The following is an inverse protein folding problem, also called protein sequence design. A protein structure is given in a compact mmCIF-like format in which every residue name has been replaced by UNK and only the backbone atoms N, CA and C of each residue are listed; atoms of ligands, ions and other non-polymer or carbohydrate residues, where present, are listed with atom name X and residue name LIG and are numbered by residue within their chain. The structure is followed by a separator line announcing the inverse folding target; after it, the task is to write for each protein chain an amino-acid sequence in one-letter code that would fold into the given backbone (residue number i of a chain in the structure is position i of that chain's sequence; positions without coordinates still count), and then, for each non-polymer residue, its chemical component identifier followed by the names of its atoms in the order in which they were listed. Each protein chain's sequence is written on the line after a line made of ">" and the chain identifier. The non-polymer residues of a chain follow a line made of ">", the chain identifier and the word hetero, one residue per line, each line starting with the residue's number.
data_IF_956448462173
#
_entry.id   IF_956448462173
#
_cell.length_a   1.000
_cell.length_b   1.000
_cell.length_c   1.000
_cell.angle_alpha   90.00
_cell.angle_beta   90.00
_cell.angle_gamma   90.00
#
_symmetry.space_group_name_H-M   'P 1'
#
loop_
_entity.id
_entity.type
_entity.pdbx_description
1 polymer ?
#
# COMPACT_ATOMS: atom_id res chain seq x y z
N UNK A 1 -1.85 -9.40 13.96
CA UNK A 1 -1.41 -8.17 14.09
C UNK A 1 -2.41 -7.47 15.61
N UNK A 2 -3.83 -7.23 15.31
CA UNK A 2 -4.86 -6.41 16.34
C UNK A 2 -5.09 -7.89 17.06
N UNK A 3 -5.27 -8.52 17.03
CA UNK A 3 -5.35 -9.90 17.79
C UNK A 3 -4.58 -10.34 18.96
N UNK A 4 -2.86 -10.25 18.58
CA UNK A 4 -1.61 -10.25 19.32
C UNK A 4 -1.54 -8.82 19.92
N UNK A 5 -2.38 -7.92 20.19
CA UNK A 5 -2.33 -6.53 21.10
C UNK A 5 -1.45 -5.83 20.33
N UNK A 6 -1.51 -5.62 18.87
CA UNK A 6 -0.18 -4.70 18.28
C UNK A 6 -1.19 -3.70 17.54
N UNK A 7 -0.41 -2.95 17.22
CA UNK A 7 -0.91 -1.62 16.77
C UNK A 7 -0.78 -1.41 14.79
N UNK A 8 -2.10 -1.81 14.47
CA UNK A 8 -1.83 -1.07 12.96
C UNK A 8 -1.85 -0.31 12.51
N UNK A 9 -0.68 -0.21 11.67
CA UNK A 9 -0.98 1.22 10.96
C UNK A 9 -0.76 1.12 9.44
N UNK A 10 -1.88 1.90 8.55
CA UNK A 10 -2.30 1.61 7.32
C UNK A 10 -2.40 2.85 6.53
N UNK A 11 -1.70 2.52 5.22
CA UNK A 11 -2.34 3.86 4.66
C UNK A 11 -3.64 4.19 4.05
N UNK A 12 -4.26 5.16 3.73
CA UNK A 12 -5.16 4.97 2.63
C UNK A 12 -5.01 5.04 1.55
N UNK A 13 -6.27 4.39 1.16
CA UNK A 13 -6.04 4.36 -0.22
C UNK A 13 -5.43 5.16 -1.40
N UNK A 14 -4.00 4.85 -2.31
CA UNK A 14 -4.06 6.26 -2.82
C UNK A 14 -3.38 7.25 -2.12
N UNK A 15 -3.68 7.55 -1.00
CA UNK A 15 -3.09 8.76 -0.13
C UNK A 15 -4.10 9.77 -0.62
N UNK A 16 -5.19 9.54 -0.84
CA UNK A 16 -6.19 10.34 -1.58
C UNK A 16 -7.07 11.44 -0.45
N UNK A 17 -7.31 10.33 0.25
CA UNK A 17 -8.26 11.07 1.42
C UNK A 17 -7.60 11.30 3.16
N UNK A 18 -6.34 10.91 3.11
CA UNK A 18 -5.46 11.41 4.11
C UNK A 18 -4.53 10.50 3.74
N UNK A 19 -3.53 10.26 5.13
CA UNK A 19 -2.47 9.72 5.31
C UNK A 19 -2.29 8.39 5.62
N UNK A 20 -2.23 8.35 6.89
CA UNK A 20 -2.24 6.98 7.64
C UNK A 20 -3.58 6.90 8.42
N UNK A 21 -3.92 5.72 8.75
CA UNK A 21 -4.40 5.16 9.94
C UNK A 21 -4.24 4.23 10.85
N UNK A 22 -4.48 4.15 12.15
CA UNK A 22 -4.14 3.59 13.26
C UNK A 22 -5.14 3.15 13.82
N UNK A 23 -4.83 1.46 13.89
CA UNK A 23 -5.70 0.66 14.31
C UNK A 23 -5.36 -0.01 15.69
N UNK A 24 -5.66 -0.35 16.71
CA UNK A 24 -5.34 -1.24 17.75
C UNK A 24 -6.75 -1.28 18.50
N UNK A 25 -6.20 -2.10 19.44
CA UNK A 25 -7.55 -2.91 20.96
C UNK A 25 -8.07 -2.02 21.63
N UNK A 26 -6.77 -1.04 22.16
CA UNK A 26 -6.89 0.33 22.89
C UNK A 26 -7.82 1.39 22.41
N UNK A 27 -7.26 1.74 21.07
CA UNK A 27 -8.15 2.71 20.27
C UNK A 27 -9.52 2.44 19.88
N UNK A 28 -10.07 1.18 19.66
CA UNK A 28 -11.00 0.73 19.06
C UNK A 28 -11.61 -0.87 20.11
N UNK A 29 -12.13 -0.53 21.12
CA UNK A 29 -12.38 -1.42 22.77
C UNK A 29 -13.27 -2.78 21.92
N UNK A 30 -14.33 -1.84 21.82
CA UNK A 30 -14.97 -3.14 20.45
C UNK A 30 -14.35 -3.98 19.69
N UNK A 31 -12.98 -4.03 19.31
CA UNK A 31 -12.80 -5.42 18.64
C UNK A 31 -12.27 -6.22 19.76
N UNK A 32 -11.67 -5.86 20.66
CA UNK A 32 -11.99 -6.81 22.46
C UNK A 32 -13.20 -8.16 22.43
N UNK A 33 -13.99 -7.31 21.90
CA UNK A 33 -15.35 -8.37 22.67
C UNK A 33 -15.59 -8.63 21.11
N UNK A 34 -15.78 -8.25 19.89
CA UNK A 34 -16.49 -8.49 19.21
C UNK A 34 -15.38 -8.70 17.66
N UNK A 35 -15.59 -10.23 17.35
CA UNK A 35 -14.74 -10.88 16.56
C UNK A 35 -15.37 -10.39 14.78
N UNK A 36 -16.58 -10.27 14.56
CA UNK A 36 -17.10 -9.29 14.14
C UNK A 36 -16.59 -7.94 13.48
N UNK A 37 -16.26 -7.09 14.09
CA UNK A 37 -15.51 -5.77 14.37
C UNK A 37 -14.33 -5.99 14.20
N UNK A 38 -13.39 -6.69 14.75
CA UNK A 38 -12.03 -7.26 14.23
C UNK A 38 -11.73 -7.49 12.79
N UNK A 39 -12.51 -8.66 12.22
CA UNK A 39 -12.75 -8.83 10.55
C UNK A 39 -13.21 -7.58 9.94
N UNK A 40 -14.45 -6.81 10.86
CA UNK A 40 -14.49 -5.59 9.71
C UNK A 40 -13.01 -4.50 9.79
N UNK A 41 -12.45 -4.42 10.51
CA UNK A 41 -10.80 -3.70 10.94
C UNK A 41 -10.15 -4.08 10.01
N UNK A 42 -10.21 -5.25 9.33
CA UNK A 42 -9.55 -5.94 8.14
C UNK A 42 -9.97 -5.57 6.98
N UNK A 43 -10.90 -4.71 6.67
CA UNK A 43 -11.15 -4.12 5.42
C UNK A 43 -11.08 -2.17 4.80
N UNK A 44 -11.03 -1.93 3.93
CA UNK A 44 -10.33 -0.47 3.55
C UNK A 44 -12.07 0.10 4.57
N UNK A 45 -13.52 0.01 4.33
CA UNK A 45 -14.24 -0.06 4.95
C UNK A 45 -13.99 0.46 6.26
N UNK A 46 -14.03 -1.33 7.26
CA UNK A 46 -13.35 -1.26 8.44
C UNK A 46 -12.37 -0.27 8.98
N UNK A 47 -11.65 -0.18 8.07
CA UNK A 47 -10.38 0.85 8.62
C UNK A 47 -11.08 2.62 8.53
N UNK A 48 -11.44 2.81 7.30
CA UNK A 48 -12.20 3.98 7.31
C UNK A 48 -13.54 4.71 8.48
N UNK A 49 -13.94 3.40 9.32
CA UNK A 49 -14.81 3.61 10.14
C UNK A 49 -14.14 3.59 11.83
N UNK A 50 -13.59 2.88 11.88
CA UNK A 50 -12.81 2.92 13.39
C UNK A 50 -10.92 2.99 13.61
N UNK A 51 -10.65 3.09 11.74
CA UNK A 51 -9.26 3.48 12.14
C UNK A 51 -9.00 4.97 12.98
N UNK A 52 -8.20 5.39 13.51
CA UNK A 52 -7.68 6.83 13.90
C UNK A 52 -6.88 7.54 12.88
N UNK A 53 -7.96 8.50 11.76
CA UNK A 53 -6.45 9.20 10.66
C UNK A 53 -5.52 10.11 11.28
N UNK A 54 -4.11 9.84 11.20
CA UNK A 54 -2.78 10.41 11.60
C UNK A 54 -2.66 11.40 10.41
N UNK A 55 -2.15 12.55 11.13
CA UNK A 55 -1.34 14.00 10.38
C UNK A 55 -0.09 13.79 10.46
N UNK A 56 1.17 14.73 9.71
CA UNK A 56 2.49 14.36 9.47
C UNK A 56 2.66 14.84 10.77
N UNK A 57 2.39 15.59 11.88
CA UNK A 57 2.76 15.56 13.41
C UNK A 57 2.36 14.26 14.44
N UNK A 58 1.66 14.17 14.30
CA UNK A 58 1.42 12.81 14.55
C UNK A 58 2.17 11.20 14.22
N UNK A 59 2.68 11.55 12.72
CA UNK A 59 3.34 10.18 12.59
C UNK A 59 4.84 10.49 12.82
N UNK A 60 5.15 11.78 13.23
CA UNK A 60 6.79 12.11 13.93
C UNK A 60 6.94 11.75 15.54
N UNK A 61 5.88 11.38 16.08
CA UNK A 61 5.35 10.79 17.43
C UNK A 61 5.40 9.38 17.39
N UNK A 62 5.48 8.83 16.61
CA UNK A 62 5.37 7.25 16.78
C UNK A 62 6.94 6.44 15.82
N UNK A 63 6.96 5.39 16.05
CA UNK A 63 7.79 4.28 15.48
C UNK A 63 7.03 3.44 15.21
N UNK A 64 7.38 2.90 13.72
CA UNK A 64 6.86 1.71 13.34
C UNK A 64 7.95 0.46 13.12
N UNK A 65 8.04 -0.59 13.72
CA UNK A 65 9.05 -1.78 14.17
C UNK A 65 8.96 -2.27 12.80
N UNK A 66 8.30 -2.78 12.06
CA UNK A 66 7.69 -3.46 11.32
C UNK A 66 7.05 -2.89 9.90
N UNK A 67 7.63 -2.76 8.44
CA UNK A 67 6.85 -2.44 7.74
C UNK A 67 6.29 -4.19 6.31
N UNK A 68 5.26 -4.03 6.59
CA UNK A 68 4.99 -5.18 5.27
C UNK A 68 4.60 -4.24 3.76
N UNK A 69 5.37 -5.00 3.23
CA UNK A 69 4.95 -4.10 1.61
C UNK A 69 4.53 -5.22 0.28
N UNK A 70 3.82 -4.76 -0.28
CA UNK A 70 3.49 -5.75 -1.38
C UNK A 70 4.21 -5.55 -2.62
N UNK A 71 4.45 -6.93 -2.72
CA UNK A 71 5.25 -7.57 -4.28
C UNK A 71 4.44 -8.42 -4.97
N UNK A 72 4.83 -8.21 -6.72
CA UNK A 72 4.18 -8.77 -7.43
C UNK A 72 4.85 -9.91 -7.51
N UNK A 73 6.25 -9.32 -7.57
CA UNK A 73 7.13 -10.37 -7.79
C UNK A 73 8.34 -10.28 -6.49
N UNK A 74 9.30 -10.77 -6.52
CA UNK A 74 10.51 -10.69 -5.66
C UNK A 74 11.68 -11.88 -5.62
N UNK A 75 13.03 -10.84 -5.69
CA UNK A 75 14.11 -11.42 -6.21
C UNK A 75 14.26 -12.43 -4.76
N UNK A 76 14.76 -13.24 -4.40
CA UNK A 76 14.28 -13.82 -3.01
C UNK A 76 16.68 -13.64 -2.66
N UNK A 77 17.33 -13.04 -3.81
CA UNK A 77 18.51 -13.13 -2.90
C UNK A 77 18.80 -11.43 -2.28
N UNK A 78 18.36 -10.36 -3.63
CA UNK A 78 18.80 -9.23 -3.25
C UNK A 78 17.56 -8.74 -2.86
N UNK A 79 16.40 -8.99 -2.27
CA UNK A 79 15.16 -8.53 -1.81
C UNK A 79 14.38 -6.74 -2.58
N UNK A 80 14.91 -6.98 -4.17
CA UNK A 80 14.13 -6.56 -5.30
C UNK A 80 13.13 -6.99 -5.48
N UNK A 81 12.11 -6.05 -5.73
CA UNK A 81 10.68 -6.13 -6.02
C UNK A 81 9.76 -5.32 -6.95
N UNK A 82 9.37 -6.29 -7.68
CA UNK A 82 8.30 -5.35 -8.39
C UNK A 82 6.68 -5.29 -7.95
N UNK A 83 6.66 -3.79 -8.00
CA UNK A 83 5.55 -3.38 -7.35
C UNK A 83 4.11 -3.49 -8.76
N UNK A 84 2.90 -2.77 -8.44
CA UNK A 84 1.86 -2.42 -9.45
C UNK A 84 2.51 -1.31 -10.65
N UNK A 85 3.34 -0.65 -10.41
CA UNK A 85 4.05 0.27 -11.07
C UNK A 85 2.89 1.63 -11.11
N UNK A 86 1.94 1.87 -9.59
CA UNK A 86 1.78 2.86 -9.23
C UNK A 86 2.56 3.83 -8.47
N UNK A 87 3.64 4.00 -8.18
CA UNK A 87 4.66 4.66 -7.38
C UNK A 87 4.12 4.82 -5.89
N UNK A 88 3.08 3.98 -5.20
CA UNK A 88 2.25 4.31 -4.33
C UNK A 88 2.87 3.90 -2.78
N UNK A 89 3.46 2.90 -2.88
CA UNK A 89 3.90 1.88 -1.86
C UNK A 89 5.53 2.64 -1.20
N UNK A 90 5.89 2.67 -2.25
CA UNK A 90 7.65 4.10 -2.59
C UNK A 90 7.28 5.56 -1.74
N UNK A 91 5.96 5.97 -2.05
CA UNK A 91 5.84 7.17 -1.39
C UNK A 91 5.38 7.03 -0.11
N UNK A 92 4.60 5.99 0.21
CA UNK A 92 4.48 5.42 1.67
C UNK A 92 5.25 5.66 2.66
N UNK A 93 6.53 4.60 1.83
CA UNK A 93 7.67 4.14 2.71
C UNK A 93 8.82 5.84 2.93
N UNK A 94 8.75 6.13 1.43
CA UNK A 94 9.28 7.80 1.96
C UNK A 94 8.95 8.67 2.51
N UNK A 95 7.49 9.12 2.52
CA UNK A 95 7.29 9.60 4.11
C UNK A 95 7.32 9.14 5.47
N UNK A 96 6.94 7.92 5.26
CA UNK A 96 7.69 7.50 6.51
C UNK A 96 9.49 7.73 7.29
N UNK A 97 9.48 7.45 6.51
CA UNK A 97 11.66 8.05 6.33
C UNK A 97 11.75 9.11 6.95
N UNK A 98 10.68 10.09 6.31
CA UNK A 98 11.03 11.46 6.53
C UNK A 98 10.12 12.32 7.36
N UNK A 99 9.45 11.76 8.11
CA UNK A 99 8.98 11.71 9.43
C UNK A 99 9.46 11.11 10.30
N UNK A 100 10.23 9.83 9.95
CA UNK A 100 11.49 9.62 11.14
C UNK A 100 10.31 8.18 12.22
N UNK A 101 9.33 8.45 11.18
CA UNK A 101 8.23 6.91 11.19
C UNK A 101 8.81 5.69 11.63
N UNK A 102 9.90 5.53 10.54
CA UNK A 102 10.50 4.13 10.09
C UNK A 102 12.06 4.82 10.31
N UNK A 103 13.18 3.98 10.13
CA UNK A 103 14.61 4.19 9.97
C UNK A 103 15.45 2.89 9.16
N UNK A 104 16.98 3.16 9.02
CA UNK A 104 17.72 1.71 8.38
C UNK A 104 17.47 0.31 8.79
N UNK A 105 17.16 0.43 10.60
CA UNK A 105 17.18 -0.80 11.40
C UNK A 105 15.40 -1.21 11.24
N UNK A 106 14.72 -0.58 10.40
CA UNK A 106 13.51 -0.49 10.22
C UNK A 106 12.83 -2.38 9.32
N UNK A 107 12.77 -3.01 9.83
CA UNK A 107 12.65 -4.93 9.15
C UNK A 107 11.58 -4.64 8.11
N UNK A 108 11.62 -4.50 6.83
CA UNK A 108 11.06 -4.42 5.40
C UNK A 108 10.17 -5.96 5.33
N UNK A 109 9.20 -5.92 5.25
CA UNK A 109 8.54 -7.37 5.37
C UNK A 109 7.90 -7.39 3.78
N UNK A 110 8.31 -8.35 3.06
CA UNK A 110 6.64 -8.78 2.01
C UNK A 110 6.40 -10.37 1.81
N UNK A 111 4.73 -10.29 1.74
CA UNK A 111 4.02 -11.57 2.12
C UNK A 111 3.49 -11.66 0.82
N UNK A 112 3.60 -13.30 -0.28
CA UNK A 112 3.72 -13.74 -1.15
C UNK A 112 3.40 -15.27 -1.24
N UNK A 113 2.88 -15.45 -2.21
CA UNK A 113 2.94 -16.72 -2.89
C UNK A 113 4.31 -17.39 -3.37
N UNK A 114 4.54 -18.73 -2.97
CA UNK A 114 5.67 -19.08 -3.47
C UNK A 114 5.91 -18.77 -5.20
N UNK A 115 5.07 -18.78 -6.07
CA UNK A 115 5.27 -18.81 -7.23
C UNK A 115 5.37 -17.14 -7.54
N UNK A 116 5.11 -16.40 -6.65
CA UNK A 116 5.80 -14.97 -7.02
C UNK A 116 7.44 -14.72 -6.81
N UNK A 117 8.20 -15.77 -5.78
CA UNK A 117 9.35 -15.72 -5.75
C UNK A 117 10.21 -16.62 -6.86
N UNK A 118 11.39 -14.90 -7.31
CA UNK A 118 11.43 -15.02 -8.29
C UNK A 118 13.23 -16.10 -8.25
N UNK A 119 13.56 -16.97 -9.57
CA UNK A 119 15.40 -17.13 -9.26
C UNK A 119 16.10 -16.26 -8.82
N UNK A 120 16.97 -16.34 -8.57
CA UNK A 120 18.32 -15.12 -7.82
C UNK A 120 18.29 -14.39 -9.08
N UNK A 121 18.79 -13.12 -8.77
CA UNK A 121 19.18 -12.59 -10.13
C UNK A 121 18.43 -12.24 -11.24
N UNK A 122 17.15 -13.23 -11.32
CA UNK A 122 15.85 -12.69 -12.56
C UNK A 122 15.26 -10.98 -12.34
N UNK A 123 15.20 -10.71 -11.34
CA UNK A 123 15.46 -9.42 -11.04
C UNK A 123 16.82 -8.30 -11.59
N UNK A 124 16.57 -7.71 -12.50
CA UNK A 124 17.99 -6.64 -12.99
C UNK A 124 18.36 -5.47 -12.28
N UNK A 125 18.47 -5.79 -10.64
CA UNK A 125 18.93 -4.89 -10.08
C UNK A 125 19.83 -2.92 -10.07
N UNK A 126 20.59 -3.71 -11.52
CA UNK A 126 20.80 -2.29 -12.36
C UNK A 126 20.07 -1.63 -12.57
N UNK A 127 18.89 -1.72 -13.07
CA UNK A 127 17.36 -0.74 -13.85
C UNK A 127 16.67 -0.39 -12.31
N UNK A 128 17.26 -0.55 -11.29
CA UNK A 128 16.08 -0.01 -10.11
C UNK A 128 16.71 1.44 -10.12
N UNK A 129 15.66 2.58 -9.63
CA UNK A 129 16.00 3.46 -9.24
C UNK A 129 15.75 3.86 -7.49
N UNK A 130 16.90 4.47 -7.43
CA UNK A 130 17.17 5.07 -5.82
C UNK A 130 15.94 4.90 -5.18
N UNK A 131 14.80 4.97 -5.53
CA UNK A 131 13.63 5.37 -4.65
C UNK A 131 12.54 4.35 -5.02
N UNK A 132 13.44 2.92 -4.92
CA UNK A 132 12.35 1.54 -5.18
C UNK A 132 13.05 0.87 -3.77
N UNK A 133 11.91 0.28 -2.73
CA UNK A 133 11.74 -0.57 -1.62
C UNK A 133 12.12 -1.89 -1.70
N UNK A 134 13.66 -2.28 -1.38
CA UNK A 134 14.12 -3.36 -1.64
C UNK A 134 13.43 -4.18 -0.30
N UNK A 135 13.33 -5.27 0.34
CA UNK A 135 12.95 -6.16 0.66
C UNK A 135 13.77 -7.12 1.86
N UNK A 136 13.99 -6.88 3.49
CA UNK A 136 14.71 -7.62 3.93
C UNK A 136 14.31 -9.10 4.29
N UNK A 137 13.03 -9.40 4.23
CA UNK A 137 12.45 -10.88 4.59
C UNK A 137 10.97 -11.31 3.58
N UNK A 138 11.24 -12.24 3.17
CA UNK A 138 9.83 -12.99 1.69
C UNK A 138 9.61 -13.53 2.86
N UNK A 139 8.33 -13.59 3.23
CA UNK A 139 7.30 -14.65 3.56
C UNK A 139 6.63 -15.69 2.62
N UNK A 140 6.51 -16.76 3.06
CA UNK A 140 5.43 -17.06 1.99
C UNK A 140 4.69 -18.35 2.72
N UNK A 141 3.52 -18.96 2.14
CA UNK A 141 3.24 -19.90 2.49
C UNK A 141 4.19 -21.13 3.27
N UNK A 142 4.70 -21.83 2.76
CA UNK A 142 5.87 -22.45 2.84
C UNK A 142 6.99 -22.41 3.32
N UNK A 143 7.58 -20.85 3.21
CA UNK A 143 9.26 -20.85 3.54
C UNK A 143 9.16 -19.80 4.04
N UNK A 144 9.98 -18.88 4.60
CA UNK A 144 10.84 -17.34 4.71
C UNK A 144 12.13 -17.69 4.47
N UNK A 145 12.73 -16.48 3.91
CA UNK A 145 13.38 -16.07 3.16
C UNK A 145 14.31 -14.89 3.77
N UNK A 146 15.31 -14.88 4.37
CA UNK A 146 16.19 -13.41 4.73
C UNK A 146 17.01 -13.17 3.12
N UNK A 147 16.84 -11.74 3.16
CA UNK A 147 17.35 -11.52 1.89
C UNK A 147 19.21 -11.15 1.94
N UNK A 148 20.03 -11.42 1.29
CA UNK A 148 21.21 -11.05 1.10
C UNK A 148 21.87 -9.83 1.45
N UNK A 149 22.26 -9.09 2.57
CA UNK A 149 22.65 -7.49 3.05
C UNK A 149 23.68 -7.71 1.75
N UNK A 150 24.33 -8.09 1.31
CA UNK A 150 25.61 -7.75 0.41
C UNK A 150 24.93 -7.69 -1.44
N UNK A 151 24.11 -8.43 -1.43
CA UNK A 151 23.21 -8.21 -2.83
C UNK A 151 22.47 -6.77 -2.95
N UNK A 152 21.99 -6.85 -1.30
CA UNK A 152 20.51 -5.61 -1.58
C UNK A 152 20.88 -4.31 -1.91
N UNK A 153 19.78 -3.51 -2.87
CA UNK A 153 19.90 -2.00 -3.12
C UNK A 153 19.98 -1.77 -1.63
N UNK A 154 20.50 -0.62 -1.73
CA UNK A 154 20.30 0.72 -0.59
C UNK A 154 18.70 0.64 -0.76
N UNK A 155 18.07 1.12 0.63
CA UNK A 155 17.18 1.64 1.15
C UNK A 155 17.08 3.17 0.73
N UNK A 156 15.69 3.71 0.13
CA UNK A 156 15.34 5.06 0.31
C UNK A 156 15.58 5.87 1.30
N UNK A 157 16.19 7.03 1.65
CA UNK A 157 16.40 7.38 2.39
C UNK A 157 15.30 8.87 2.85
N UNK A 158 14.38 9.22 1.64
CA UNK A 158 13.32 9.78 1.74
C UNK A 158 12.64 9.78 -0.13
N UNK A 159 11.93 11.03 0.00
CA UNK A 159 11.23 11.25 -1.17
C UNK A 159 12.58 12.32 -2.29
N UNK A 160 13.17 11.84 -2.92
CA UNK A 160 13.38 12.07 -4.11
C UNK A 160 12.60 13.18 -5.25
N UNK A 161 12.59 14.47 -4.44
CA UNK A 161 11.93 16.13 -5.00
C UNK A 161 12.58 15.39 -6.67
N UNK A 162 13.71 16.03 -7.15
CA UNK A 162 13.87 15.98 -8.55
C UNK A 162 13.54 14.84 -9.36
N UNK A 163 12.70 13.79 -9.11
CA UNK A 163 12.01 12.92 -10.09
C UNK A 163 10.79 12.43 -9.43
N UNK A 164 10.12 13.07 -8.70
CA UNK A 164 8.82 13.39 -8.28
C UNK A 164 7.87 14.23 -9.18
N UNK A 165 7.26 13.83 -10.41
CA UNK A 165 6.50 14.56 -11.33
C UNK A 165 5.48 15.42 -10.61
N UNK A 166 5.72 16.44 -10.79
CA UNK A 166 3.96 17.91 -10.71
C UNK A 166 2.73 17.60 -10.54
N UNK A 167 2.44 16.16 -11.92
CA UNK A 167 1.49 15.80 -11.83
C UNK A 167 1.27 14.38 -10.33
N UNK A 168 1.93 13.45 -9.77
CA UNK A 168 2.27 12.75 -8.89
C UNK A 168 1.76 13.94 -7.50
N UNK A 169 2.87 15.07 -7.49
CA UNK A 169 2.52 15.87 -6.54
C UNK A 169 1.45 16.55 -6.33
N UNK A 170 0.70 16.64 -7.61
CA UNK A 170 -0.59 17.52 -7.26
C UNK A 170 -1.82 16.65 -6.98
N UNK A 171 -1.46 14.95 -7.16
CA UNK A 171 -2.33 13.99 -7.33
C UNK A 171 -2.63 14.08 -5.29
N UNK A 172 -1.13 14.15 -4.27
CA UNK A 172 -1.57 14.01 -3.23
C UNK A 172 -1.49 14.63 -1.98
N UNK A 173 -2.23 14.79 -1.67
CA UNK A 173 -2.13 16.16 -0.76
C UNK A 173 -0.92 16.19 0.20
N UNK A 174 -0.79 14.88 0.87
CA UNK A 174 -0.05 14.88 2.12
C UNK A 174 1.60 15.05 1.41
N UNK A 175 1.75 14.86 0.63
CA UNK A 175 3.25 15.32 -0.50
C UNK A 175 3.29 16.86 -0.32
N UNK A 176 2.25 17.84 -0.88
CA UNK A 176 2.42 18.97 -0.77
C UNK A 176 2.75 19.59 0.83
N UNK A 177 1.67 18.89 1.83
CA UNK A 177 2.00 19.31 2.87
C UNK A 177 3.03 19.67 3.42
N UNK A 178 3.98 18.02 3.46
CA UNK A 178 4.98 17.76 3.42
C UNK A 178 6.14 18.53 2.70
N UNK A 179 6.27 18.88 1.20
CA UNK A 179 7.21 19.70 0.82
C UNK A 179 7.02 21.13 1.13
N UNK A 180 5.80 21.74 1.49
CA UNK A 180 5.79 22.74 2.05
C UNK A 180 6.53 23.14 3.31
N UNK A 181 6.72 22.27 4.27
CA UNK A 181 7.50 21.87 5.35
C UNK A 181 8.62 21.98 5.52
N UNK A 182 9.42 21.22 4.01
CA UNK A 182 10.29 20.85 4.41
C UNK A 182 11.19 22.17 3.51
N UNK A 183 10.32 23.19 2.54
CA UNK A 183 10.85 24.18 1.70
C UNK A 183 11.12 25.25 2.80
N UNK A 184 9.79 25.34 3.74
CA UNK A 184 10.35 26.17 4.90
C UNK A 184 10.95 26.12 5.60
N UNK A 185 11.53 24.84 6.41
CA UNK A 185 12.79 24.19 6.95
C UNK A 185 13.84 24.64 6.27
N UNK A 186 14.26 24.30 4.69
CA UNK A 186 15.45 24.96 4.17
C UNK A 186 15.70 26.25 3.51
N UNK A 187 14.05 26.91 3.67
CA UNK A 187 14.69 28.60 3.16
C UNK A 187 14.67 28.46 1.81
N UNK A 188 14.66 27.60 0.97
CA UNK A 188 14.58 27.45 -0.47
C UNK A 188 13.82 26.38 -0.89
N UNK A 189 13.41 26.77 -2.23
CA UNK A 189 12.43 25.63 -3.45
C UNK A 189 13.23 24.44 -3.42
N UNK A 190 12.23 23.30 -3.14
CA UNK A 190 12.70 22.09 -3.46
C UNK A 190 12.49 21.87 -5.02
N UNK A 191 13.69 20.99 -5.94
CA UNK A 191 13.54 20.88 -6.99
C UNK A 191 12.15 19.86 -7.30
N UNK A 192 12.14 20.15 -8.90
CA UNK A 192 10.36 19.37 -9.17
C UNK A 192 11.16 18.00 -10.68
N UNK A 193 10.64 17.20 -10.37
CA UNK A 193 10.75 15.77 -11.37
C UNK A 193 10.15 15.95 -12.81
N UNK A 194 10.38 15.77 -13.42
CA UNK A 194 10.08 15.58 -15.51
C UNK A 194 8.19 15.51 -15.17
N UNK A 195 7.93 15.79 -16.02
CA UNK A 195 6.29 15.41 -16.44
C UNK A 195 5.81 13.97 -16.48
N UNK A 196 4.61 13.54 -16.05
CA UNK A 196 4.51 12.27 -15.83
C UNK A 196 3.10 11.91 -16.87
N UNK A 197 2.93 11.30 -17.49
CA UNK A 197 1.18 11.13 -17.88
C UNK A 197 0.67 9.38 -16.93
N UNK A 198 -0.15 10.42 -15.82
CA UNK A 198 -0.31 9.46 -14.78
C UNK A 198 -1.57 8.46 -15.40
N UNK A 199 -1.39 7.17 -15.33
CA UNK A 199 -2.52 6.61 -16.03
C UNK A 199 -4.04 6.66 -15.23
N UNK A 200 -5.42 6.43 -15.79
CA UNK A 200 -6.11 7.13 -15.66
C UNK A 200 -6.58 6.64 -14.32
N UNK A 201 -7.53 7.41 -13.21
CA UNK A 201 -8.33 6.79 -11.96
C UNK A 201 -9.32 5.84 -12.31
N UNK A 202 -9.96 6.19 -13.13
CA UNK A 202 -11.52 5.91 -14.11
C UNK A 202 -11.42 4.00 -13.83
N UNK A 203 -10.20 3.69 -14.10
CA UNK A 203 -10.41 1.71 -14.45
C UNK A 203 -10.66 1.09 -13.32
N UNK A 204 -11.06 1.40 -11.92
CA UNK A 204 -11.54 0.74 -11.05
C UNK A 204 -13.35 0.80 -10.94
N UNK A 205 -13.35 2.39 -11.42
CA UNK A 205 -15.47 2.53 -11.20
C UNK A 205 -15.94 1.81 -12.73
N UNK A 206 -15.48 1.80 -13.89
CA UNK A 206 -15.48 1.50 -14.91
C UNK A 206 -15.40 -0.29 -14.94
N UNK A 207 -14.33 -0.77 -14.07
CA UNK A 207 -14.49 -2.40 -13.82
C UNK A 207 -15.62 -2.75 -12.76
N UNK A 208 -15.77 -1.83 -12.07
CA UNK A 208 -16.97 -2.29 -11.11
C UNK A 208 -18.12 -2.16 -11.57
N UNK A 209 -18.87 -0.98 -12.24
CA UNK A 209 -19.96 -0.83 -13.38
C UNK A 209 -20.01 -2.07 -14.50
N UNK A 210 -18.67 -2.54 -15.04
CA UNK A 210 -18.83 -4.18 -15.95
C UNK A 210 -19.37 -5.25 -14.92
N UNK A 211 -18.75 -5.09 -13.72
CA UNK A 211 -18.76 -6.36 -12.82
C UNK A 211 -21.00 -6.24 -12.41
N UNK A 212 -20.94 -5.10 -12.21
CA UNK A 212 -22.45 -4.62 -11.90
C UNK A 212 -23.25 -4.98 -13.04
N UNK A 213 -23.08 -4.53 -14.10
CA UNK A 213 -23.61 -5.02 -15.23
C UNK A 213 -23.76 -6.55 -15.95
N UNK A 214 -22.66 -7.45 -15.70
CA UNK A 214 -22.75 -8.56 -16.04
C UNK A 214 -23.22 -9.24 -15.05
N UNK A 215 -23.21 -8.73 -13.16
CA UNK A 215 -24.43 -9.57 -12.33
C UNK A 215 -25.88 -9.37 -12.87
N UNK A 216 -26.11 -8.16 -13.27
CA UNK A 216 -27.64 -7.55 -13.43
C UNK A 216 -28.15 -8.30 -14.51
N UNK A 217 -27.14 -9.05 -15.48
CA UNK A 217 -27.73 -9.57 -16.59
C UNK A 217 -27.64 -10.92 -16.36
N UNK A 218 -27.15 -11.79 -15.22
CA UNK A 218 -27.57 -13.17 -14.95
C UNK A 218 -29.07 -13.14 -14.14
N UNK A 219 -29.48 -12.11 -13.97
CA UNK A 219 -31.11 -12.31 -13.21
C UNK A 219 -32.08 -12.31 -13.83
N UNK A 220 -32.06 -11.80 -15.09
CA UNK A 220 -32.90 -11.73 -15.78
C UNK A 220 -33.35 -12.85 -16.99
N UNK A 221 -32.67 -14.42 -17.06
CA UNK A 221 -33.16 -14.79 -17.72
C UNK A 221 -33.98 -16.17 -17.17
N UNK A 222 -33.96 -15.97 -15.86
CA UNK A 222 -34.79 -17.19 -15.08
C UNK A 222 -36.16 -17.25 -14.90
N UNK A 223 -37.04 -16.69 -15.46
CA UNK A 223 -38.56 -16.55 -15.21
C UNK A 223 -39.15 -16.61 -17.19
N UNK A 224 -39.45 -17.60 -17.58
CA UNK A 224 -40.42 -18.24 -18.46
C UNK A 224 -41.04 -19.49 -18.91
N UNK A 225 -42.06 -19.42 -18.72
CA UNK A 225 -42.99 -20.54 -19.28
C UNK A 225 -43.17 -22.01 -18.55
N UNK A 226 -43.66 -22.35 -17.26
CA UNK A 226 -44.56 -23.59 -17.56
C UNK A 226 -45.99 -23.60 -17.85
N UNK A 227 -46.51 -23.02 -19.11
CA UNK A 227 -47.89 -23.09 -19.52
C UNK A 227 -48.29 -24.74 -19.50
N UNK A 228 -49.37 -24.73 -18.17
CA UNK A 228 -50.04 -25.78 -18.25
C UNK A 228 -50.96 -25.75 -19.64
N UNK A 229 -50.93 -27.31 -19.91
CA UNK A 229 -51.68 -27.94 -21.06
C UNK A 229 -52.96 -28.52 -20.15
N UNK A 230 -54.19 -28.24 -20.27
CA UNK A 230 -55.06 -29.23 -19.88
C UNK A 230 -55.64 -29.58 -21.06
N UNK A 231 -56.42 -30.81 -21.34
CA UNK A 231 -56.81 -31.15 -22.78
C UNK A 231 -57.61 -32.42 -22.64
N UNK A 232 -58.73 -32.81 -21.86
CA UNK A 232 -59.62 -34.54 -22.59
C UNK A 232 -59.59 -35.45 -21.70
#
# INVERSE_FOLDING_TARGET
>A
VLESGKTLMTPQPRLRTGFFSVLSKSLVPAMADDDKTLKKCCTSAGVASHGVPLDLDEMQSRKCDLLVIGSCAVDPKSGARLGKGEGFAELEYAIMRMTGTIDDDTLVVTTVHDTQVLSDGEIDTSRLLRHDVPVDLIVTPTRTIWTDETAKPPKPTGIYWDILSPQKLAQVKVLRDLRTRVEAERGEALPTGPDETLPPLAVRAEKKKLREAARGGRRGRGSGGRGRGSGG
#
